data_IF_440517809736
#
_entry.id   IF_440517809736
#
_cell.length_a   1.000
_cell.length_b   1.000
_cell.length_c   1.000
_cell.angle_alpha   90.00
_cell.angle_beta   90.00
_cell.angle_gamma   90.00
#
_symmetry.space_group_name_H-M   'P 1'
#
loop_
_entity.id
_entity.type
_entity.pdbx_description
1 polymer ?
#
# COMPACT_ATOMS: atom_id res chain seq x y z
N UNK A 1 15.30 -14.37 -3.86
CA UNK A 1 13.80 -14.01 -3.97
C UNK A 1 13.06 -14.71 -5.16
N UNK A 2 13.57 -14.87 -6.24
CA UNK A 2 12.57 -15.64 -7.00
C UNK A 2 11.88 -17.40 -6.83
N UNK A 3 13.08 -18.27 -6.26
CA UNK A 3 12.74 -19.37 -5.35
C UNK A 3 11.39 -18.75 -4.22
N UNK A 4 10.94 -18.37 -3.53
CA UNK A 4 10.68 -18.06 -2.04
C UNK A 4 9.20 -17.64 -3.21
N UNK A 5 8.98 -16.68 -3.98
CA UNK A 5 7.78 -16.09 -4.43
C UNK A 5 7.35 -17.81 -5.13
N UNK A 6 8.22 -18.35 -5.78
CA UNK A 6 7.66 -19.43 -6.24
C UNK A 6 6.92 -20.46 -5.64
N UNK A 7 8.02 -20.71 -4.66
CA UNK A 7 7.70 -21.86 -3.57
C UNK A 7 6.07 -21.24 -2.62
N UNK A 8 6.13 -19.47 -2.79
CA UNK A 8 4.34 -19.27 -1.95
C UNK A 8 3.56 -18.91 -2.66
N UNK A 9 3.83 -19.32 -4.13
CA UNK A 9 2.51 -19.14 -4.99
C UNK A 9 2.03 -20.33 -5.26
N UNK A 10 3.04 -21.98 -5.37
CA UNK A 10 2.94 -23.07 -5.42
C UNK A 10 2.16 -23.49 -4.40
N UNK A 11 2.41 -23.29 -3.17
CA UNK A 11 1.82 -23.68 -1.80
C UNK A 11 0.39 -22.98 -1.68
N UNK A 12 0.33 -21.84 -1.86
CA UNK A 12 -1.27 -20.67 -2.09
C UNK A 12 -1.97 -20.95 -3.40
N UNK A 13 -2.53 -21.48 -4.27
CA UNK A 13 -3.18 -21.43 -5.88
C UNK A 13 -4.23 -20.15 -5.85
N UNK A 14 -5.03 -19.91 -4.73
CA UNK A 14 -5.99 -18.48 -4.39
C UNK A 14 -5.21 -17.45 -4.49
N UNK A 15 -3.29 -17.20 -3.72
CA UNK A 15 -2.96 -16.36 -4.09
C UNK A 15 -2.17 -16.26 -5.81
N UNK A 16 -2.75 -15.04 -6.52
CA UNK A 16 -2.10 -13.97 -7.52
C UNK A 16 -1.08 -13.25 -7.57
N UNK A 17 -0.65 -12.58 -6.63
CA UNK A 17 -0.22 -11.65 -6.19
C UNK A 17 0.68 -11.75 -5.53
N UNK A 18 2.33 -12.01 -5.21
CA UNK A 18 2.84 -12.43 -4.36
C UNK A 18 4.51 -10.99 -4.54
N UNK A 19 4.71 -10.00 -3.13
CA UNK A 19 5.49 -9.26 -3.65
C UNK A 19 6.36 -9.33 -1.91
N UNK A 20 7.22 -8.62 -1.40
CA UNK A 20 8.01 -8.27 -0.40
C UNK A 20 8.96 -7.35 0.08
N UNK A 21 9.52 -6.76 1.38
CA UNK A 21 10.15 -5.73 1.33
C UNK A 21 11.03 -5.59 1.05
N UNK A 22 11.54 -4.12 1.11
CA UNK A 22 12.71 -3.25 0.37
C UNK A 22 13.80 -2.77 1.36
N UNK A 23 15.18 -2.63 1.04
CA UNK A 23 16.02 -2.27 1.51
C UNK A 23 15.95 -1.10 0.64
N UNK A 24 15.65 0.14 0.68
CA UNK A 24 16.38 1.60 0.03
C UNK A 24 17.85 1.62 0.59
N UNK A 25 18.90 1.94 -0.47
CA UNK A 25 19.95 2.69 -0.32
C UNK A 25 20.71 3.28 -1.04
N UNK A 26 20.94 4.52 -1.45
CA UNK A 26 21.72 5.22 -1.74
C UNK A 26 21.37 6.97 -1.37
N UNK A 27 21.24 7.74 -1.68
CA UNK A 27 20.61 8.98 -1.13
C UNK A 27 20.13 9.03 0.19
N UNK A 28 19.20 8.08 0.29
CA UNK A 28 18.24 7.53 1.81
C UNK A 28 18.50 6.06 1.54
N UNK A 29 18.62 5.35 3.39
CA UNK A 29 18.43 4.35 3.44
C UNK A 29 17.48 4.38 4.61
N UNK A 30 16.93 2.83 4.53
CA UNK A 30 15.58 2.92 5.01
C UNK A 30 15.00 1.38 4.35
N UNK A 31 14.14 0.50 5.54
CA UNK A 31 13.48 -0.40 5.05
C UNK A 31 12.38 -0.30 4.80
N UNK A 32 11.62 -0.46 3.74
CA UNK A 32 10.18 -0.66 3.70
C UNK A 32 9.17 -2.07 3.51
N UNK A 33 8.77 -2.35 4.60
CA UNK A 33 7.84 -3.41 4.30
C UNK A 33 6.44 -2.55 4.72
N UNK A 34 5.22 -3.60 4.34
CA UNK A 34 3.91 -3.58 3.33
C UNK A 34 3.39 -4.71 4.48
N UNK A 35 1.96 -4.32 4.40
CA UNK A 35 0.96 -5.21 5.64
C UNK A 35 1.05 -6.63 4.54
N UNK A 36 0.76 -7.51 5.35
CA UNK A 36 1.29 -9.00 5.53
C UNK A 36 0.35 -9.87 4.38
N UNK A 37 -1.04 -9.53 4.81
CA UNK A 37 -1.89 -10.24 4.45
C UNK A 37 -3.18 -9.54 3.76
N UNK A 38 -3.82 -10.37 2.66
CA UNK A 38 -4.63 -9.90 1.90
C UNK A 38 -5.37 -9.05 1.94
N UNK A 39 -6.16 -9.23 2.97
CA UNK A 39 -7.19 -7.90 3.60
C UNK A 39 -6.90 -6.64 3.96
N UNK A 40 -5.52 -6.59 4.77
CA UNK A 40 -4.28 -5.27 5.31
C UNK A 40 -3.95 -4.59 3.82
N UNK A 41 -3.82 -5.42 3.06
CA UNK A 41 -3.11 -5.15 1.50
C UNK A 41 -4.09 -4.13 0.81
N UNK A 42 -5.13 -4.94 0.81
CA UNK A 42 -6.54 -3.90 0.12
C UNK A 42 -6.78 -2.82 0.60
N UNK A 43 -7.10 -3.02 2.15
CA UNK A 43 -7.11 -1.74 2.94
C UNK A 43 -6.27 -0.84 2.51
N UNK A 44 -4.67 -1.26 2.76
CA UNK A 44 -4.23 -0.04 2.69
C UNK A 44 -4.04 0.41 1.20
N UNK A 45 -4.59 -0.22 0.06
CA UNK A 45 -4.51 0.22 -1.05
C UNK A 45 -5.62 1.45 -1.69
N UNK A 46 -6.76 1.32 -0.34
CA UNK A 46 -7.31 2.95 -0.51
C UNK A 46 -6.67 4.10 0.15
N UNK A 47 -5.15 3.91 0.41
CA UNK A 47 -4.58 5.09 0.79
C UNK A 47 -3.39 5.42 0.23
N UNK A 48 -2.51 4.30 -0.25
CA UNK A 48 -1.21 4.18 -1.16
C UNK A 48 -1.08 2.64 -1.84
N UNK A 49 -0.13 2.73 -2.37
CA UNK A 49 0.07 1.20 -3.00
C UNK A 49 1.08 0.84 -1.96
N UNK A 50 0.59 -0.25 -1.60
CA UNK A 50 1.07 -1.32 -0.84
C UNK A 50 1.70 -2.68 -1.04
N UNK A 51 2.17 -2.48 -1.95
CA UNK A 51 2.48 -3.76 -2.59
C UNK A 51 3.77 -3.19 -3.61
N UNK A 52 4.96 -4.13 -3.32
CA UNK A 52 6.02 -3.25 -4.24
C UNK A 52 6.46 -3.68 -5.28
N UNK A 53 5.91 -3.29 -6.49
CA UNK A 53 6.12 -3.63 -7.42
C UNK A 53 7.64 -4.29 -8.33
N UNK A 54 8.45 -3.53 -8.04
CA UNK A 54 9.87 -4.02 -7.71
C UNK A 54 10.30 -5.00 -7.36
N UNK A 55 9.54 -5.85 -6.35
CA UNK A 55 9.82 -7.10 -5.26
C UNK A 55 8.18 -8.28 -5.48
N UNK A 56 7.29 -7.80 -6.33
CA UNK A 56 6.48 -8.85 -6.99
C UNK A 56 6.78 -9.94 -7.93
N UNK A 57 5.90 -11.36 -7.92
CA UNK A 57 5.60 -11.86 -8.19
C UNK A 57 4.20 -11.60 -8.85
N UNK A 58 3.64 -12.65 -10.13
CA UNK A 58 2.24 -12.29 -10.58
C UNK A 58 1.98 -13.45 -11.22
N UNK A 59 0.81 -14.42 -10.92
CA UNK A 59 0.40 -15.30 -11.78
C UNK A 59 -0.26 -14.81 -13.04
N UNK A 60 0.65 -15.11 -14.20
CA UNK A 60 -0.13 -14.78 -15.90
C UNK A 60 -1.37 -15.35 -15.78
N UNK A 61 -1.88 -16.13 -15.15
CA UNK A 61 -3.26 -16.62 -16.03
C UNK A 61 -4.31 -15.80 -15.18
N UNK A 62 -3.58 -15.00 -13.72
CA UNK A 62 -4.65 -13.97 -13.39
C UNK A 62 -4.82 -12.45 -14.13
N UNK A 63 -4.04 -12.18 -14.60
CA UNK A 63 -3.77 -10.94 -15.37
C UNK A 63 -4.72 -11.78 -17.19
N UNK A 64 -4.33 -13.06 -18.15
CA UNK A 64 -5.07 -13.38 -18.86
C UNK A 64 -6.19 -13.87 -18.51
N UNK A 65 -6.62 -14.61 -17.81
CA UNK A 65 -8.07 -14.62 -17.39
C UNK A 65 -9.14 -13.52 -17.21
N UNK A 66 -8.42 -12.60 -16.43
CA UNK A 66 -9.33 -11.26 -16.33
C UNK A 66 -8.71 -10.03 -17.42
N UNK A 67 -7.86 -10.07 -18.54
CA UNK A 67 -8.48 -9.59 -19.28
C UNK A 67 -7.56 -8.10 -19.01
N UNK A 68 -6.47 -7.77 -17.66
CA UNK A 68 -5.84 -7.40 -16.98
C UNK A 68 -4.57 -7.02 -17.68
N UNK A 69 -4.00 -5.58 -18.40
CA UNK A 69 -2.92 -4.94 -18.57
C UNK A 69 -2.60 -3.59 -17.73
N UNK A 70 -1.17 -3.55 -18.35
CA UNK A 70 -0.75 -2.12 -17.91
C UNK A 70 -1.62 -1.10 -18.21
N UNK A 71 -2.07 -0.11 -17.96
CA UNK A 71 -2.72 1.28 -18.23
C UNK A 71 -2.01 2.42 -18.50
N UNK A 72 -1.22 2.73 -19.77
CA UNK A 72 -0.15 3.66 -20.00
C UNK A 72 -0.57 4.82 -19.46
N UNK A 73 -2.18 5.65 -19.51
CA UNK A 73 -2.47 6.40 -18.95
C UNK A 73 -2.11 7.11 -18.13
N UNK A 74 -1.97 5.60 -16.81
CA UNK A 74 -1.88 6.10 -15.16
C UNK A 74 -0.08 6.29 -15.11
N UNK A 75 0.74 6.22 -16.48
CA UNK A 75 1.77 6.28 -16.13
C UNK A 75 2.42 8.00 -15.34
N UNK A 76 2.94 7.61 -14.16
CA UNK A 76 3.85 6.83 -13.73
C UNK A 76 3.45 6.07 -12.77
N UNK A 77 2.20 5.90 -12.33
CA UNK A 77 1.79 4.84 -11.27
C UNK A 77 1.26 3.65 -11.72
N UNK A 78 1.20 3.40 -12.62
CA UNK A 78 0.59 2.46 -13.56
C UNK A 78 0.67 0.94 -12.97
N UNK A 79 1.37 0.90 -12.06
CA UNK A 79 1.63 -0.27 -10.68
C UNK A 79 0.58 -0.24 -10.07
N UNK A 80 0.05 0.84 -9.08
CA UNK A 80 -1.15 1.15 -7.96
C UNK A 80 -2.23 1.14 -9.46
N UNK A 81 -2.05 1.34 -9.84
CA UNK A 81 -3.59 1.26 -11.33
C UNK A 81 -3.57 -0.71 -11.29
N UNK A 82 -2.41 -1.45 -11.77
CA UNK A 82 -2.53 -2.69 -11.74
C UNK A 82 -3.01 -3.35 -10.67
N UNK A 83 -2.95 -3.24 -9.53
CA UNK A 83 -3.11 -3.60 -8.06
C UNK A 83 -4.50 -3.09 -7.65
N UNK A 84 -5.12 -1.98 -8.00
CA UNK A 84 -6.02 -1.37 -7.78
C UNK A 84 -7.65 -2.77 -9.08
N UNK A 85 -7.09 -2.50 -10.16
CA UNK A 85 -7.69 -4.25 -10.95
C UNK A 85 -7.79 -5.29 -10.68
N UNK A 86 -6.44 -5.57 -10.25
CA UNK A 86 -6.23 -6.98 -9.24
C UNK A 86 -6.89 -7.19 -7.66
N UNK A 87 -7.27 -6.45 -7.27
CA UNK A 87 -8.33 -6.38 -5.99
C UNK A 87 -9.64 -7.39 -5.71
N UNK A 88 -9.54 -6.99 -7.08
CA UNK A 88 -11.53 -7.65 -7.59
C UNK A 88 -11.46 -9.17 -8.01
N UNK A 89 -10.26 -9.88 -8.01
CA UNK A 89 -10.21 -11.17 -8.83
C UNK A 89 -8.98 -12.09 -8.16
N UNK A 90 -8.41 -11.60 -7.33
CA UNK A 90 -7.12 -12.31 -6.74
C UNK A 90 -6.90 -11.78 -4.99
N UNK A 91 -5.75 -12.87 -4.67
CA UNK A 91 -5.71 -12.41 -3.02
C UNK A 91 -4.09 -12.32 -3.38
N UNK A 92 -3.99 -11.22 -2.29
CA UNK A 92 -2.39 -10.53 -2.21
C UNK A 92 -1.38 -11.41 -1.13
N UNK A 93 -0.14 -11.11 -1.38
CA UNK A 93 0.62 -11.45 0.26
C UNK A 93 2.06 -10.74 -0.10
N UNK A 94 2.28 -10.46 0.75
CA UNK A 94 3.97 -9.38 1.19
C UNK A 94 4.76 -10.37 1.96
N UNK A 95 5.61 -10.79 1.52
CA UNK A 95 6.81 -11.65 1.99
C UNK A 95 7.29 -11.26 3.31
N UNK A 96 7.39 -11.19 4.63
CA UNK A 96 7.35 -10.12 5.92
C UNK A 96 9.31 -10.16 5.60
N UNK A 97 9.97 -10.61 4.92
CA UNK A 97 11.57 -10.07 4.66
C UNK A 97 12.14 -9.93 3.39
N UNK A 98 13.18 -8.62 3.67
CA UNK A 98 13.67 -7.96 2.49
C UNK A 98 13.99 -9.10 1.05
N UNK A 99 13.40 -8.66 0.12
CA UNK A 99 13.43 -9.56 -0.91
C UNK A 99 14.29 -8.49 -2.06
N UNK A 100 14.15 -7.03 -2.47
CA UNK A 100 15.17 -6.20 -3.23
C UNK A 100 15.83 -5.14 -2.53
N UNK A 101 17.33 -5.13 -2.49
CA UNK A 101 17.61 -3.52 -2.65
C UNK A 101 17.42 -2.85 -3.66
N UNK A 102 16.79 -1.51 -3.38
CA UNK A 102 16.25 -0.52 -4.06
C UNK A 102 16.84 0.81 -3.76
N UNK A 103 17.61 0.96 -5.25
CA UNK A 103 18.30 2.21 -5.35
C UNK A 103 17.56 3.27 -5.56
N UNK A 104 17.82 4.32 -4.17
CA UNK A 104 17.50 5.74 -4.22
C UNK A 104 18.53 6.57 -4.64
N UNK A 105 17.74 7.57 -6.09
CA UNK A 105 18.77 8.63 -6.08
C UNK A 105 17.84 9.59 -7.10
N UNK A 106 18.45 10.93 -7.65
CA UNK A 106 17.84 11.95 -7.96
C UNK A 106 16.97 11.48 -9.32
N UNK A 107 17.41 10.83 -9.97
CA UNK A 107 16.52 10.45 -10.77
C UNK A 107 15.30 9.21 -10.89
N UNK A 108 15.85 8.85 -9.89
CA UNK A 108 13.96 8.06 -9.63
C UNK A 108 12.86 8.98 -10.22
N UNK A 109 11.87 8.10 -10.83
CA UNK A 109 10.98 8.52 -11.89
C UNK A 109 9.81 9.15 -10.31
N UNK A 110 9.87 8.38 -9.26
CA UNK A 110 9.44 9.28 -7.84
C UNK A 110 9.22 10.31 -7.70
N UNK A 111 11.17 11.13 -8.09
CA UNK A 111 11.48 12.29 -7.66
C UNK A 111 11.59 13.21 -8.49
N UNK A 112 11.36 12.75 -9.95
CA UNK A 112 11.47 13.78 -11.43
C UNK A 112 10.11 13.59 -12.00
N UNK A 113 8.98 13.23 -11.78
CA UNK A 113 7.92 12.95 -12.25
C UNK A 113 6.66 12.97 -11.06
N UNK A 114 6.70 13.35 -9.68
CA UNK A 114 6.12 13.49 -8.41
C UNK A 114 4.85 14.24 -8.93
N UNK A 115 4.73 15.45 -9.66
CA UNK A 115 3.53 15.99 -9.39
C UNK A 115 2.30 14.72 -10.65
N UNK A 116 2.93 14.54 -11.66
CA UNK A 116 2.02 13.88 -12.67
C UNK A 116 1.72 12.37 -12.08
N UNK A 117 2.81 11.65 -11.09
CA UNK A 117 2.59 10.67 -9.97
C UNK A 117 1.72 10.80 -9.05
N UNK A 118 1.54 12.20 -8.56
CA UNK A 118 0.07 12.72 -7.48
C UNK A 118 -0.98 12.55 -8.02
N UNK A 119 -0.62 12.88 -9.37
CA UNK A 119 -2.78 13.37 -10.06
C UNK A 119 -3.02 11.64 -10.50
N UNK A 120 -2.02 11.13 -11.01
CA UNK A 120 -2.52 9.42 -11.09
C UNK A 120 -2.70 8.93 -9.81
N UNK A 121 -2.26 8.69 -8.73
CA UNK A 121 -2.28 8.18 -7.51
C UNK A 121 -3.52 8.92 -7.23
N UNK A 122 -4.15 10.10 -7.07
CA UNK A 122 -5.44 10.51 -6.88
C UNK A 122 -6.08 9.78 -7.41
N UNK A 123 -6.29 9.97 -8.85
CA UNK A 123 -7.21 9.26 -9.44
C UNK A 123 -7.77 7.97 -9.03
N UNK A 124 -6.30 6.95 -9.14
CA UNK A 124 -6.73 5.68 -8.56
C UNK A 124 -7.34 5.60 -7.52
N UNK A 125 -6.98 6.32 -6.46
CA UNK A 125 -6.94 6.04 -5.14
C UNK A 125 -8.63 6.22 -5.26
N UNK A 126 -9.33 7.28 -5.59
CA UNK A 126 -10.53 8.10 -5.90
C UNK A 126 -11.43 7.12 -6.59
N UNK A 127 -10.83 5.69 -7.14
CA UNK A 127 -11.57 5.04 -7.91
C UNK A 127 -11.74 3.69 -6.76
N UNK A 128 -10.50 3.34 -6.13
CA UNK A 128 -10.74 2.33 -5.40
C UNK A 128 -11.44 2.44 -4.06
N UNK A 129 -11.24 3.78 -3.97
CA UNK A 129 -12.40 4.53 -2.28
C UNK A 129 -14.03 4.24 -2.69
N UNK A 130 -14.35 4.44 -4.21
CA UNK A 130 -15.64 4.38 -4.31
C UNK A 130 -16.28 2.72 -4.80
N UNK A 131 -15.07 1.92 -5.46
CA UNK A 131 -15.85 0.53 -5.17
C UNK A 131 -15.80 -0.15 -4.32
N UNK A 132 -14.80 0.12 -3.28
CA UNK A 132 -14.67 -0.42 -2.15
C UNK A 132 -14.83 0.25 -1.05
N UNK A 133 -15.86 0.98 -0.95
CA UNK A 133 -15.83 2.24 0.84
C UNK A 133 -15.85 1.65 1.90
N UNK A 134 -16.11 0.24 2.05
CA UNK A 134 -16.25 -0.77 2.97
C UNK A 134 -14.39 -1.19 3.67
N UNK A 135 -13.51 -1.27 2.86
CA UNK A 135 -12.01 -0.99 2.65
C UNK A 135 -11.33 0.33 3.26
N UNK A 136 -11.99 1.39 2.63
CA UNK A 136 -11.82 2.81 3.19
C UNK A 136 -11.91 3.45 4.47
N UNK A 137 -13.77 2.86 4.58
CA UNK A 137 -14.12 3.03 6.43
C UNK A 137 -13.16 2.15 7.26
N UNK A 138 -12.86 1.41 6.59
CA UNK A 138 -11.81 0.41 7.64
C UNK A 138 -10.07 1.10 8.18
N UNK A 139 -9.98 1.44 6.99
CA UNK A 139 -8.35 2.24 7.05
C UNK A 139 -9.03 3.49 7.67
N UNK A 140 -9.81 4.54 7.58
CA UNK A 140 -9.81 5.66 8.36
C UNK A 140 -10.01 5.57 9.82
N UNK A 141 -10.72 4.36 10.12
CA UNK A 141 -11.50 4.29 11.35
C UNK A 141 -10.08 3.12 12.00
N UNK A 142 -9.37 2.14 11.58
CA UNK A 142 -8.39 1.55 12.65
C UNK A 142 -6.71 2.16 12.23
N UNK A 143 -6.75 2.62 10.96
CA UNK A 143 -5.31 2.49 10.49
C UNK A 143 -4.90 4.40 10.44
N UNK A 144 -5.52 5.72 10.24
CA UNK A 144 -5.24 6.40 10.14
C UNK A 144 -5.18 7.45 11.10
N UNK A 145 -4.09 7.85 11.67
CA UNK A 145 -3.94 8.97 12.54
C UNK A 145 -4.13 10.16 11.85
N UNK A 146 -4.57 10.42 12.85
CA UNK A 146 -5.77 12.28 12.79
C UNK A 146 -4.69 13.00 14.41
N UNK A 147 -4.38 13.99 14.14
CA UNK A 147 -4.03 14.95 15.15
C UNK A 147 -4.55 15.82 15.19
N UNK A 148 -5.13 16.79 16.06
CA UNK A 148 -5.79 18.09 16.68
C UNK A 148 -5.08 18.93 16.57
N UNK A 149 -4.63 19.54 16.38
CA UNK A 149 -3.30 20.93 17.14
C UNK A 149 -3.72 22.17 17.22
N UNK A 150 -3.43 22.66 18.04
CA UNK A 150 -3.44 24.04 19.16
C UNK A 150 -2.93 24.89 18.21
N UNK A 151 -3.27 25.92 17.89
CA UNK A 151 -2.90 27.05 17.31
C UNK A 151 -2.39 26.58 15.95
N UNK A 152 -2.83 25.45 15.31
CA UNK A 152 -2.24 24.72 14.16
C UNK A 152 -0.67 23.85 13.96
N UNK A 153 0.23 24.21 15.35
CA UNK A 153 1.66 23.97 15.55
C UNK A 153 2.35 22.64 16.49
N UNK A 154 1.11 22.80 17.81
CA UNK A 154 1.66 21.90 18.84
C UNK A 154 0.01 20.88 18.86
N UNK A 155 0.96 19.67 18.65
CA UNK A 155 -0.12 18.61 18.56
C UNK A 155 -0.77 17.98 20.09
N UNK A 156 -2.32 18.78 20.12
CA UNK A 156 -3.02 18.45 21.33
C UNK A 156 -3.72 17.42 21.32
N UNK A 157 -4.27 16.65 20.33
CA UNK A 157 -4.43 15.37 20.04
C UNK A 157 -4.35 14.29 19.20
N UNK A 158 -3.69 13.16 19.61
CA UNK A 158 -3.27 12.16 18.76
C UNK A 158 -4.72 10.69 18.74
N UNK A 159 -5.08 11.00 17.38
CA UNK A 159 -6.26 9.54 17.27
C UNK A 159 -5.18 8.61 16.22
N UNK A 160 -5.39 7.53 16.59
CA UNK A 160 -5.25 6.90 15.77
C UNK A 160 -5.85 5.40 15.88
N UNK A 161 -7.08 4.80 15.17
CA UNK A 161 -7.79 3.98 15.48
C UNK A 161 -8.82 4.35 16.35
N UNK A 162 -9.46 3.63 17.11
CA UNK A 162 -10.29 3.75 18.59
C UNK A 162 -9.32 4.44 19.76
N UNK A 163 -8.33 4.45 20.00
CA UNK A 163 -7.43 5.13 20.52
C UNK A 163 -7.35 6.48 20.34
N UNK A 164 -7.22 7.66 21.49
CA UNK A 164 -7.00 9.02 21.75
C UNK A 164 -6.25 8.88 22.28
N UNK A 165 -4.88 9.81 22.15
CA UNK A 165 -4.08 10.34 23.25
C UNK A 165 -3.81 12.21 23.40
N UNK A 166 -3.67 12.48 24.83
CA UNK A 166 -3.72 14.27 24.91
C UNK A 166 -1.77 14.26 24.86
N UNK A 167 -1.74 14.90 24.54
CA UNK A 167 -0.26 15.60 23.81
C UNK A 167 0.70 14.70 23.59
N UNK A 168 0.27 13.02 22.26
CA UNK A 168 0.85 12.50 22.11
C UNK A 168 1.56 11.69 22.70
N UNK A 169 0.93 11.48 24.14
CA UNK A 169 1.39 10.86 25.43
C UNK A 169 0.62 10.08 26.43
N UNK A 170 -0.54 10.82 26.75
CA UNK A 170 -1.45 10.41 27.74
C UNK A 170 -2.92 9.69 26.91
N UNK A 171 -2.74 8.38 26.91
CA UNK A 171 -3.71 7.96 26.43
C UNK A 171 -5.15 8.44 27.25
N UNK A 172 -6.21 9.21 26.50
CA UNK A 172 -7.91 9.62 27.47
C UNK A 172 -8.56 8.44 26.91
N UNK A 173 -8.23 7.73 25.52
CA UNK A 173 -9.89 7.16 25.47
C UNK A 173 -9.48 5.80 24.82
N UNK A 174 -9.89 4.78 24.56
CA UNK A 174 -10.06 3.99 23.93
C UNK A 174 -11.99 3.22 23.98
N UNK A 175 -12.21 3.37 22.53
CA UNK A 175 -13.69 3.09 21.38
C UNK A 175 -13.15 1.87 21.64
N UNK A 176 -14.64 0.80 21.70
CA UNK A 176 -14.55 -0.28 21.68
C UNK A 176 -15.11 -0.62 19.56
N UNK A 177 -14.50 -0.77 19.07
CA UNK A 177 -14.79 -1.49 17.62
C UNK A 177 -16.22 -2.06 17.94
N UNK A 178 -17.10 -1.54 17.27
CA UNK A 178 -18.57 -2.11 16.58
C UNK A 178 -17.85 -3.01 15.27
#
# INVERSE_FOLDING_TARGET
>A
RLAREVAYLDSHPDVGVVSGGLHCFGTSESVCMNPELDIDIKIYLTECCSVAHTACMIRKSVLVDNNIEYEPEYSPAEDYRLWARLMRCTRFYNIQDVLVKYRWHENNTTNTRWPEMQRAHMAIQTQICNEFPAYRSVYENVYRTTYVKLFGIIPLLKKHGNKVWLFNVIPLLKFKAV
#
